data_IF_754701949467
#
_entry.id   IF_754701949467
#
_cell.length_a   1.000
_cell.length_b   1.000
_cell.length_c   1.000
_cell.angle_alpha   90.00
_cell.angle_beta   90.00
_cell.angle_gamma   90.00
#
_symmetry.space_group_name_H-M   'P 1'
#
loop_
_entity.id
_entity.type
_entity.pdbx_description
1 polymer ?
#
# COMPACT_ATOMS: atom_id res chain seq x y z
N UNK A 1 -19.38 28.51 -5.13
CA UNK A 1 -18.77 28.34 -3.62
C UNK A 1 -18.89 26.82 -3.45
N UNK A 2 -17.51 26.24 -3.17
CA UNK A 2 -17.10 24.66 -3.15
C UNK A 2 -17.60 24.33 -1.99
N UNK A 3 -17.90 22.77 -2.46
CA UNK A 3 -17.82 22.08 -1.09
C UNK A 3 -17.46 20.27 -1.13
N UNK A 4 -16.49 20.82 -0.93
CA UNK A 4 -15.62 19.50 -1.01
C UNK A 4 -15.57 18.81 0.20
N UNK A 5 -16.59 17.62 0.42
CA UNK A 5 -16.73 17.29 1.51
C UNK A 5 -16.48 15.64 1.26
N UNK A 6 -16.18 14.97 0.49
CA UNK A 6 -15.83 13.41 -0.05
C UNK A 6 -14.86 12.68 0.46
N UNK A 7 -13.94 13.24 0.95
CA UNK A 7 -12.41 12.59 0.84
C UNK A 7 -12.02 11.76 2.26
N UNK A 8 -13.15 12.27 3.16
CA UNK A 8 -12.34 11.80 4.99
C UNK A 8 -13.18 10.64 5.07
N UNK A 9 -14.27 10.57 4.30
CA UNK A 9 -15.13 9.10 4.86
C UNK A 9 -14.44 7.90 4.43
N UNK A 10 -13.65 8.02 3.35
CA UNK A 10 -12.97 6.88 2.28
C UNK A 10 -11.26 6.39 3.17
N UNK A 11 -11.12 7.40 3.53
CA UNK A 11 -9.85 6.96 4.70
C UNK A 11 -9.67 6.70 5.76
N UNK A 12 -11.20 6.32 6.71
CA UNK A 12 -11.54 6.14 7.74
C UNK A 12 -11.56 4.47 7.22
N UNK A 13 -12.28 4.31 6.39
CA UNK A 13 -12.81 2.67 5.38
C UNK A 13 -11.72 1.73 5.23
N UNK A 14 -9.99 2.55 4.88
CA UNK A 14 -9.50 1.82 4.20
C UNK A 14 -8.05 1.15 5.61
N UNK A 15 -8.63 2.17 6.50
CA UNK A 15 -7.40 1.89 7.82
C UNK A 15 -8.40 1.03 8.71
N UNK A 16 -9.54 0.35 8.65
CA UNK A 16 -10.43 -0.21 9.49
C UNK A 16 -10.26 -1.99 8.54
N UNK A 17 -9.81 -1.92 7.32
CA UNK A 17 -9.68 -2.88 6.40
C UNK A 17 -8.22 -3.63 6.57
N UNK A 18 -7.32 -2.58 6.68
CA UNK A 18 -6.18 -2.70 7.01
C UNK A 18 -5.70 -3.52 8.40
N UNK A 19 -6.25 -2.96 9.37
CA UNK A 19 -6.25 -3.50 10.42
C UNK A 19 -7.16 -4.82 11.00
N UNK A 20 -7.45 -5.49 9.74
CA UNK A 20 -8.18 -6.97 9.85
C UNK A 20 -7.53 -7.65 8.78
N UNK A 21 -6.48 -7.33 8.12
CA UNK A 21 -5.48 -7.98 7.09
C UNK A 21 -4.65 -8.02 8.22
N UNK A 22 -4.09 -7.06 9.36
CA UNK A 22 -2.59 -7.05 10.19
C UNK A 22 -3.31 -8.39 10.91
N UNK A 23 -4.61 -8.51 11.35
CA UNK A 23 -5.01 -9.64 12.55
C UNK A 23 -5.21 -10.85 12.30
N UNK A 24 -5.38 -11.17 10.63
CA UNK A 24 -5.59 -12.42 10.42
C UNK A 24 -5.58 -12.99 8.91
N UNK A 25 -4.59 -11.62 7.76
CA UNK A 25 -4.80 -12.01 7.15
C UNK A 25 -3.26 -12.29 6.54
N UNK A 26 -2.84 -12.65 5.17
CA UNK A 26 -1.45 -12.85 4.97
C UNK A 26 -1.20 -11.29 4.59
N UNK A 27 0.10 -10.90 5.01
CA UNK A 27 0.52 -9.70 4.61
C UNK A 27 1.93 -9.90 4.79
N UNK A 28 2.75 -8.78 3.71
CA UNK A 28 4.46 -8.55 3.76
C UNK A 28 4.67 -6.94 3.68
N UNK A 29 5.49 -6.95 4.58
CA UNK A 29 6.12 -5.85 4.85
C UNK A 29 7.71 -5.06 4.57
N UNK A 30 8.02 -4.36 3.88
CA UNK A 30 9.02 -4.35 3.38
C UNK A 30 9.46 -4.11 2.12
N UNK A 31 10.49 -3.33 1.86
CA UNK A 31 10.91 -3.09 0.60
C UNK A 31 11.09 -4.38 -0.80
N UNK A 32 12.07 -4.78 0.09
CA UNK A 32 12.81 -6.48 -0.27
C UNK A 32 11.97 -7.36 -0.75
N UNK A 33 11.04 -7.39 0.44
CA UNK A 33 10.40 -8.51 0.98
C UNK A 33 8.88 -8.38 -0.48
N UNK A 34 8.67 -7.58 -0.37
CA UNK A 34 7.45 -7.19 -1.45
C UNK A 34 7.52 -7.08 -3.05
N UNK A 35 9.00 -6.61 -3.15
CA UNK A 35 10.00 -7.10 -4.80
C UNK A 35 10.18 -8.76 -4.82
N UNK A 36 10.47 -9.52 -3.70
CA UNK A 36 10.35 -10.68 -4.16
C UNK A 36 8.88 -11.38 -4.18
N UNK A 37 7.71 -10.51 -3.66
CA UNK A 37 6.46 -11.35 -3.55
C UNK A 37 5.91 -10.97 -4.96
N UNK A 38 6.12 -9.83 -5.70
CA UNK A 38 6.00 -9.13 -6.86
C UNK A 38 6.26 -9.99 -8.05
N UNK A 39 7.58 -10.39 -8.10
CA UNK A 39 8.18 -11.38 -8.88
C UNK A 39 7.64 -12.73 -8.84
N UNK A 40 7.37 -12.84 -7.91
CA UNK A 40 6.71 -14.36 -7.54
C UNK A 40 4.97 -14.33 -8.33
N UNK A 41 4.74 -13.26 -8.51
CA UNK A 41 3.03 -13.11 -8.73
C UNK A 41 2.22 -13.43 -7.25
N UNK A 42 2.27 -13.19 -6.40
CA UNK A 42 1.97 -14.19 -5.24
C UNK A 42 1.03 -12.69 -3.98
N UNK A 43 0.85 -11.53 -4.75
CA UNK A 43 0.71 -9.85 -4.33
C UNK A 43 -0.78 -10.31 -4.84
N UNK A 44 -2.09 -9.49 -4.29
CA UNK A 44 -3.01 -9.30 -5.02
C UNK A 44 -3.58 -7.84 -4.59
N UNK A 45 -2.44 -7.45 -3.94
CA UNK A 45 -2.72 -5.58 -3.36
C UNK A 45 -1.37 -5.59 -2.93
N UNK A 46 -0.98 -4.14 -3.91
CA UNK A 46 0.27 -3.20 -2.65
C UNK A 46 0.18 -2.38 -2.53
N UNK A 47 0.38 -1.61 -1.36
CA UNK A 47 0.08 -0.30 -0.71
C UNK A 47 1.49 0.54 -0.75
N UNK A 48 1.41 2.03 -0.91
CA UNK A 48 2.52 2.62 -1.16
C UNK A 48 2.42 3.74 -0.21
N UNK A 49 2.91 4.01 0.64
CA UNK A 49 3.22 5.07 1.64
C UNK A 49 3.28 6.66 1.37
N UNK A 50 2.86 7.59 1.66
CA UNK A 50 3.01 8.81 1.04
C UNK A 50 4.81 9.05 1.41
N UNK A 51 5.38 8.71 2.29
CA UNK A 51 6.69 8.88 2.09
C UNK A 51 7.77 8.08 1.69
N UNK A 52 7.47 7.32 0.86
CA UNK A 52 8.17 6.32 0.40
C UNK A 52 9.02 6.85 -1.03
N UNK A 53 10.68 7.00 -0.89
CA UNK A 53 11.33 7.71 -1.78
C UNK A 53 10.45 7.29 -3.61
N UNK A 54 10.57 8.31 -4.49
CA UNK A 54 10.12 8.20 -5.83
C UNK A 54 10.58 7.34 -6.82
N UNK A 55 12.00 6.92 -6.25
CA UNK A 55 12.50 5.99 -7.13
C UNK A 55 12.14 4.40 -6.43
N UNK A 56 11.88 4.30 -5.37
CA UNK A 56 11.22 2.99 -4.61
C UNK A 56 9.70 3.12 -5.39
N UNK A 57 9.10 3.91 -5.24
CA UNK A 57 7.67 3.85 -5.78
C UNK A 57 7.58 3.70 -7.38
N UNK A 58 7.94 3.84 -7.84
CA UNK A 58 8.08 4.01 -9.32
C UNK A 58 8.31 2.18 -10.02
N UNK A 59 9.66 1.78 -9.22
CA UNK A 59 10.03 0.42 -9.27
C UNK A 59 8.89 -0.24 -8.41
N UNK A 60 8.09 0.10 -7.49
CA UNK A 60 6.88 -0.81 -7.32
C UNK A 60 5.62 -0.81 -8.09
N UNK A 61 5.88 0.23 -8.44
CA UNK A 61 4.58 0.35 -9.66
C UNK A 61 4.79 -0.65 -10.89
N UNK A 62 6.05 -0.46 -11.34
CA UNK A 62 6.42 -1.41 -12.57
C UNK A 62 6.58 -2.50 -12.26
N UNK A 63 6.91 -3.56 -11.03
CA UNK A 63 6.53 -4.61 -10.84
C UNK A 63 5.20 -4.98 -10.66
N UNK A 64 4.46 -4.43 -10.06
CA UNK A 64 3.14 -4.58 -9.94
C UNK A 64 2.78 -4.41 -11.21
N UNK A 65 2.42 -3.67 -11.92
CA UNK A 65 2.35 -3.48 -13.20
C UNK A 65 2.10 -4.55 -13.60
N UNK A 66 3.62 -4.93 -14.03
CA UNK A 66 4.38 -6.70 -15.10
C UNK A 66 3.34 -7.72 -14.30
N UNK A 67 2.98 -7.87 -12.96
CA UNK A 67 2.55 -8.79 -12.29
C UNK A 67 1.19 -8.46 -12.14
N UNK A 68 0.04 -7.75 -12.70
CA UNK A 68 -1.09 -7.16 -12.80
C UNK A 68 -1.49 -7.25 -11.35
N UNK A 69 -0.95 -6.73 -10.38
CA UNK A 69 -1.55 -6.26 -9.02
C UNK A 69 -1.65 -4.80 -8.79
N UNK A 70 -2.61 -5.04 -8.31
CA UNK A 70 -3.57 -3.61 -7.53
C UNK A 70 -2.46 -2.51 -6.87
N UNK A 71 -1.83 -1.18 -7.21
CA UNK A 71 -1.53 -0.71 -6.22
C UNK A 71 -2.55 0.89 -5.83
N UNK A 72 -2.38 0.66 -4.23
CA UNK A 72 -3.43 1.66 -3.86
C UNK A 72 -2.34 2.86 -3.04
N UNK A 73 -2.48 4.14 -3.13
CA UNK A 73 -1.10 4.99 -2.53
C UNK A 73 -1.82 4.99 -1.46
N UNK A 74 -1.52 5.47 -0.34
CA UNK A 74 -1.75 5.47 0.99
C UNK A 74 -1.50 6.52 1.41
N UNK A 75 -2.08 7.62 1.80
CA UNK A 75 -1.83 9.26 2.37
C UNK A 75 -1.06 8.87 3.43
N UNK A 76 -1.11 7.73 4.54
CA UNK A 76 -0.24 7.30 5.89
C UNK A 76 1.00 7.80 5.46
N UNK A 77 2.14 7.67 6.52
CA UNK A 77 3.48 7.90 6.60
C UNK A 77 3.88 6.33 7.13
N UNK A 78 5.00 5.54 6.49
CA UNK A 78 5.21 4.46 6.85
C UNK A 78 5.91 4.98 8.22
N UNK A 79 5.36 4.55 9.83
CA UNK A 79 5.60 4.60 10.68
C UNK A 79 7.21 3.96 10.76
N UNK A 80 8.34 4.63 10.77
CA UNK A 80 9.70 3.64 11.31
C UNK A 80 9.89 3.36 13.04
N UNK A 81 9.98 2.09 13.09
CA UNK A 81 9.83 1.16 14.28
C UNK A 81 8.24 0.63 14.15
N UNK A 82 8.21 -0.79 14.15
CA UNK A 82 8.34 -1.85 15.23
C UNK A 82 8.41 -1.13 16.71
N UNK A 83 7.24 -1.16 17.03
CA UNK A 83 7.32 -1.49 18.57
C UNK A 83 5.64 -2.55 18.41
#
# INVERSE_FOLDING_TARGET
MVAAKKTKKATESINSRLALVVKSGKYTLGYKTVLKTLRNSKGKLVIISNNCPPLRKSEIEYYAMLSKVIVHHYNGTAVNGIN
#
